data_IF_221911718693
#
_entry.id   IF_221911718693
#
_cell.length_a   1.000
_cell.length_b   1.000
_cell.length_c   1.000
_cell.angle_alpha   90.00
_cell.angle_beta   90.00
_cell.angle_gamma   90.00
#
_symmetry.space_group_name_H-M   'P 1'
#
loop_
_entity.id
_entity.type
_entity.pdbx_description
1 polymer ?
#
# COMPACT_ATOMS: atom_id res chain seq x y z
N UNK A 1 -7.94 -9.38 18.09
CA UNK A 1 -7.65 -8.84 17.52
C UNK A 1 -7.56 -9.33 15.83
N UNK A 2 -7.94 -9.14 15.18
CA UNK A 2 -7.75 -9.56 13.52
C UNK A 2 -6.55 -9.04 13.15
N UNK A 3 -6.23 -9.77 11.66
CA UNK A 3 -5.02 -9.29 11.00
C UNK A 3 -5.14 -8.70 10.62
N UNK A 4 -5.78 -7.83 10.48
CA UNK A 4 -5.80 -6.53 9.44
C UNK A 4 -5.29 -5.60 10.98
N UNK A 5 -6.15 -5.78 11.48
CA UNK A 5 -5.83 -4.30 12.95
C UNK A 5 -3.97 -4.65 13.09
N UNK A 6 -3.68 -5.78 13.55
CA UNK A 6 -2.63 -6.07 14.04
C UNK A 6 -1.73 -5.22 13.07
N UNK A 7 -2.03 -5.55 11.44
CA UNK A 7 -1.01 -4.62 10.35
C UNK A 7 -1.06 -3.48 10.73
N UNK A 8 -2.24 -2.90 10.83
CA UNK A 8 -2.06 -1.02 11.21
C UNK A 8 -1.77 -1.00 12.49
N UNK A 9 -1.74 -1.39 13.47
CA UNK A 9 -1.14 -1.08 14.47
C UNK A 9 0.52 -0.83 14.38
N UNK A 10 0.61 -1.95 14.07
CA UNK A 10 2.19 -2.62 13.86
C UNK A 10 3.01 -1.49 12.79
N UNK A 11 2.22 -1.11 11.85
CA UNK A 11 2.77 -0.04 10.72
C UNK A 11 3.01 1.20 11.42
N UNK A 12 1.86 1.64 11.99
CA UNK A 12 1.46 2.86 12.52
C UNK A 12 2.49 3.27 13.91
N UNK A 13 4.09 1.96 14.00
CA UNK A 13 4.91 2.13 15.43
C UNK A 13 6.22 1.72 14.75
N UNK A 14 5.84 1.36 13.22
CA UNK A 14 7.48 0.83 12.98
C UNK A 14 7.86 1.99 12.29
N UNK A 15 9.25 1.88 12.35
CA UNK A 15 10.32 2.71 11.75
C UNK A 15 10.46 2.31 10.24
N UNK A 16 9.85 2.56 9.45
CA UNK A 16 9.89 2.35 8.06
C UNK A 16 11.12 3.40 7.31
N UNK A 17 12.01 2.56 6.71
CA UNK A 17 13.07 3.26 5.70
C UNK A 17 12.12 4.30 4.71
N UNK A 18 12.97 5.17 3.95
CA UNK A 18 11.67 5.53 2.71
C UNK A 18 11.67 4.82 1.98
N UNK A 19 12.76 4.16 1.40
CA UNK A 19 12.28 2.79 0.50
C UNK A 19 11.34 1.85 0.33
N UNK A 20 11.32 1.60 2.13
CA UNK A 20 9.87 0.97 2.38
C UNK A 20 8.46 1.84 2.37
N UNK A 21 8.75 3.08 2.65
CA UNK A 21 7.38 3.57 3.04
C UNK A 21 7.08 3.81 0.94
N UNK A 22 8.19 4.11 0.19
CA UNK A 22 7.65 4.45 -1.28
C UNK A 22 7.10 3.23 -1.75
N UNK A 23 7.58 1.78 -1.61
CA UNK A 23 7.13 0.80 -1.98
C UNK A 23 5.56 0.03 -1.41
N UNK A 24 5.23 0.83 -0.34
CA UNK A 24 4.16 0.88 0.55
C UNK A 24 3.02 1.41 -0.44
N UNK A 25 3.59 2.61 -1.15
CA UNK A 25 2.59 3.18 -2.14
C UNK A 25 2.67 3.13 -3.26
N UNK A 26 3.21 2.26 -3.81
CA UNK A 26 2.94 2.06 -5.02
C UNK A 26 2.86 0.11 -4.97
N UNK A 27 2.98 -0.57 -3.89
CA UNK A 27 1.79 -1.78 -3.73
C UNK A 27 0.22 -1.55 -3.65
N UNK A 28 0.16 0.04 -2.75
CA UNK A 28 -0.91 0.45 -2.89
C UNK A 28 -1.68 0.69 -3.89
N UNK A 29 -0.64 2.04 -5.18
CA UNK A 29 -0.99 1.87 -6.23
C UNK A 29 -1.51 0.27 -7.09
N UNK A 30 -0.91 -0.53 -6.95
CA UNK A 30 -1.06 -1.72 -7.52
C UNK A 30 -1.89 -2.56 -7.23
N UNK A 31 -2.23 -1.94 -6.25
CA UNK A 31 -3.34 -2.98 -5.36
C UNK A 31 -5.53 -1.92 -6.10
N UNK A 32 -5.09 -0.41 -6.37
CA UNK A 32 -6.30 -0.04 -6.62
C UNK A 32 -6.52 -0.69 -8.10
N UNK A 33 -5.60 -0.82 -8.54
CA UNK A 33 -5.53 -1.04 -10.64
C UNK A 33 -6.53 -2.12 -10.58
N UNK A 34 -6.82 -2.69 -9.83
CA UNK A 34 -7.37 -3.88 -9.41
C UNK A 34 -6.65 -4.88 -10.63
N UNK A 35 -5.98 -4.72 -11.25
CA UNK A 35 -4.64 -5.53 -11.81
C UNK A 35 -4.05 -6.63 -10.89
N UNK A 36 -3.87 -6.61 -9.60
CA UNK A 36 -3.24 -6.82 -8.92
C UNK A 36 -3.93 -8.38 -8.50
N UNK A 37 -2.82 -9.72 -8.80
CA UNK A 37 -3.07 -11.25 -8.22
C UNK A 37 -3.20 -11.71 -6.88
N UNK A 38 -3.07 -10.51 -6.16
CA UNK A 38 -2.50 -11.10 -5.21
C UNK A 38 -4.54 -11.19 -4.12
N UNK A 39 -4.51 -11.95 -3.36
CA UNK A 39 -5.68 -12.50 -2.97
C UNK A 39 -6.03 -11.16 -1.76
N UNK A 40 -7.56 -11.29 -1.79
CA UNK A 40 -8.33 -10.43 -1.37
C UNK A 40 -7.72 -10.17 0.46
N UNK A 41 -7.70 -10.83 1.05
CA UNK A 41 -7.42 -10.80 2.35
C UNK A 41 -5.80 -10.25 2.50
N UNK A 42 -4.81 -10.62 1.85
CA UNK A 42 -3.28 -9.82 1.42
C UNK A 42 -3.67 -8.82 1.08
N UNK A 43 -4.44 -8.45 0.05
CA UNK A 43 -5.08 -6.79 -0.42
C UNK A 43 -5.19 -5.75 0.90
N UNK A 44 -6.31 -6.30 1.38
CA UNK A 44 -6.92 -5.70 2.65
C UNK A 44 -5.73 -5.62 3.72
N UNK A 45 -5.08 -6.49 4.23
CA UNK A 45 -3.91 -6.47 5.05
C UNK A 45 -2.89 -5.58 4.44
N UNK A 46 -2.53 -5.74 3.48
CA UNK A 46 -1.33 -4.21 2.83
C UNK A 46 -1.99 -2.83 3.08
N UNK A 47 -3.04 -2.90 2.28
CA UNK A 47 -4.26 -1.34 2.80
C UNK A 47 -3.81 -0.99 4.06
N UNK A 48 -4.05 -1.83 5.23
CA UNK A 48 -4.27 -1.25 6.16
C UNK A 48 -2.91 -1.20 7.08
N UNK A 49 -1.43 -1.25 6.40
CA UNK A 49 -0.74 -0.86 6.55
C UNK A 49 -0.14 0.31 6.34
N UNK A 50 -0.57 0.18 4.81
CA UNK A 50 -0.55 2.17 3.91
C UNK A 50 -0.99 3.10 4.73
N UNK A 51 -2.67 2.51 5.24
CA UNK A 51 -3.81 3.44 6.14
C UNK A 51 -3.11 3.87 7.17
N UNK A 52 -2.31 3.43 8.22
CA UNK A 52 -1.46 3.39 9.06
C UNK A 52 -0.12 4.57 8.58
N UNK A 53 -0.02 3.82 7.48
CA UNK A 53 1.35 5.13 7.29
C UNK A 53 0.68 7.18 7.15
N UNK A 54 -0.39 6.32 6.43
CA UNK A 54 -0.49 8.07 5.85
C UNK A 54 -1.68 8.36 7.03
N UNK A 55 -1.84 8.04 7.79
CA UNK A 55 -2.39 8.49 9.65
C UNK A 55 -1.30 9.26 10.44
N UNK A 56 0.48 8.73 9.73
CA UNK A 56 1.23 8.85 10.89
C UNK A 56 1.61 10.38 10.51
N UNK A 57 1.78 11.58 11.34
CA UNK A 57 2.12 12.64 11.19
C UNK A 57 3.58 12.83 11.07
N UNK A 58 4.39 11.54 11.24
CA UNK A 58 5.72 12.34 11.00
C UNK A 58 6.40 11.35 9.54
N UNK A 59 5.20 10.61 8.74
CA UNK A 59 5.50 10.38 7.28
C UNK A 59 4.96 10.90 6.82
N UNK A 60 5.71 11.75 5.37
CA UNK A 60 5.45 12.55 4.73
C UNK A 60 5.49 11.41 3.43
N UNK A 61 3.89 11.57 2.57
CA UNK A 61 3.40 10.84 1.52
C UNK A 61 3.15 12.58 0.49
N UNK A 62 3.52 13.03 0.18
CA UNK A 62 3.46 14.38 -0.10
C UNK A 62 3.75 14.35 -1.69
N UNK A 63 4.40 13.33 -2.57
CA UNK A 63 4.40 12.86 -3.97
C UNK A 63 3.33 12.91 -4.63
N UNK A 64 2.93 13.01 -6.33
CA UNK A 64 1.47 12.95 -6.84
C UNK A 64 0.78 11.63 -7.14
N UNK A 65 1.58 10.24 -6.87
CA UNK A 65 1.05 9.05 -6.53
C UNK A 65 0.28 9.06 -5.45
N UNK A 66 0.99 9.62 -4.03
CA UNK A 66 0.57 9.19 -3.27
C UNK A 66 -0.23 10.19 -2.74
N UNK A 67 -0.50 11.67 -2.86
CA UNK A 67 -2.00 12.02 -3.44
C UNK A 67 -3.33 11.54 -3.90
N UNK A 68 -2.77 11.29 -5.18
CA UNK A 68 -3.73 10.11 -5.80
C UNK A 68 -4.28 8.83 -5.35
N UNK A 69 -3.56 8.30 -4.93
CA UNK A 69 -3.92 6.50 -3.86
C UNK A 69 -4.81 7.91 -2.74
N UNK A 70 -4.52 8.38 -2.17
CA UNK A 70 -5.28 9.23 -1.05
C UNK A 70 -6.77 9.56 -1.54
N UNK A 71 -6.87 10.34 -2.93
CA UNK A 71 -8.33 10.33 -3.41
C UNK A 71 -8.80 9.50 -3.55
N UNK A 72 -8.03 8.21 -4.64
CA UNK A 72 -8.94 7.12 -4.87
C UNK A 72 -9.20 5.89 -3.93
N UNK A 73 -8.49 6.59 -3.20
CA UNK A 73 -9.25 4.66 -1.69
C UNK A 73 -10.18 5.34 -1.21
N UNK A 74 -10.92 3.91 -1.32
CA UNK A 74 -11.69 3.88 -0.09
C UNK A 74 -11.54 3.03 0.75
N UNK A 75 -11.68 3.48 2.22
CA UNK A 75 -11.14 2.37 3.29
C UNK A 75 -12.26 1.32 3.69
N UNK A 76 -13.49 1.66 3.15
CA UNK A 76 -14.40 0.35 2.93
C UNK A 76 -14.04 -0.29 2.18
N UNK A 77 -13.49 -0.74 1.09
CA UNK A 77 -13.25 -1.82 -0.01
C UNK A 77 -11.69 -2.02 0.22
N UNK A 78 -11.33 -2.75 -1.09
CA UNK A 78 -10.00 -3.30 -1.35
C UNK A 78 -9.87 -2.24 -2.93
N UNK A 79 -10.73 -2.04 -3.39
CA UNK A 79 -10.98 -1.18 -4.48
C UNK A 79 -10.80 0.49 -4.81
N UNK A 80 -10.07 1.36 -5.70
CA UNK A 80 -11.01 2.33 -5.91
C UNK A 80 -11.91 2.92 -5.64
N UNK A 81 -12.34 4.07 -5.22
CA UNK A 81 -13.17 5.07 -5.92
C UNK A 81 -13.61 4.89 -7.53
N UNK A 82 -14.35 5.10 -8.00
CA UNK A 82 -14.99 4.60 -9.45
C UNK A 82 -14.36 6.07 -10.36
N UNK A 83 -14.61 6.94 -9.95
CA UNK A 83 -14.08 7.89 -10.64
C UNK A 83 -12.84 8.05 -10.49
N UNK A 84 -11.85 7.83 -9.98
CA UNK A 84 -10.54 7.64 -10.25
C UNK A 84 -9.80 6.63 -10.33
N UNK A 85 -10.48 5.42 -10.93
CA UNK A 85 -10.16 3.90 -11.40
C UNK A 85 -9.13 4.57 -13.23
N UNK A 86 -9.77 5.04 -13.62
CA UNK A 86 -8.49 5.40 -15.09
C UNK A 86 -7.58 6.05 -14.55
N UNK A 87 -7.58 7.59 -13.77
CA UNK A 87 -6.34 8.08 -13.11
C UNK A 87 -5.29 7.08 -12.64
N UNK A 88 -5.54 5.99 -11.81
CA UNK A 88 -5.10 5.09 -10.82
C UNK A 88 -4.46 3.99 -12.42
N UNK A 89 -4.71 3.75 -13.56
CA UNK A 89 -4.36 2.37 -14.01
C UNK A 89 -3.37 3.72 -15.26
N UNK A 90 -3.79 4.78 -15.65
CA UNK A 90 -2.82 5.43 -16.19
C UNK A 90 -1.14 5.33 -14.93
N UNK A 91 -1.70 6.24 -13.97
CA UNK A 91 -0.27 6.30 -12.86
C UNK A 91 0.24 4.69 -12.63
N UNK A 92 -0.50 3.81 -12.72
CA UNK A 92 0.29 2.24 -12.49
C UNK A 92 0.86 1.84 -13.88
N UNK A 93 0.43 2.29 -14.74
CA UNK A 93 1.46 2.20 -16.04
C UNK A 93 2.47 2.82 -16.37
N UNK A 94 2.99 4.33 -15.73
CA UNK A 94 3.71 4.32 -15.49
C UNK A 94 4.85 4.33 -14.38
N UNK A 95 4.59 3.99 -13.25
CA UNK A 95 5.35 3.75 -12.13
C UNK A 95 5.58 2.45 -12.13
N UNK A 96 4.85 1.35 -12.48
CA UNK A 96 5.53 -0.03 -12.08
C UNK A 96 6.09 -0.52 -13.01
N UNK A 97 6.18 0.03 -13.86
CA UNK A 97 7.29 -1.03 -15.06
C UNK A 97 8.72 -0.26 -14.22
N UNK A 98 8.74 0.73 -14.15
CA UNK A 98 10.05 0.93 -13.36
C UNK A 98 10.49 0.61 -11.95
N UNK A 99 9.42 -0.12 -11.40
CA UNK A 99 9.78 -0.27 -10.02
C UNK A 99 10.46 -1.79 -10.44
N UNK A 100 11.94 -1.65 -8.82
CA UNK A 100 12.49 -2.66 -9.17
C UNK A 100 11.95 -3.67 -8.06
N UNK A 101 11.80 -5.38 -8.66
CA UNK A 101 10.88 -6.13 -7.99
C UNK A 101 11.44 -6.42 -6.56
N UNK A 102 12.74 -6.81 -6.65
CA UNK A 102 13.71 -6.96 -5.30
C UNK A 102 12.95 -6.59 -4.06
N UNK A 103 12.82 -5.04 -3.94
CA UNK A 103 12.33 -4.03 -2.93
C UNK A 103 11.00 -4.37 -2.92
N UNK A 104 9.98 -4.26 -3.77
CA UNK A 104 8.65 -4.71 -3.56
C UNK A 104 8.38 -6.17 -2.85
N UNK A 105 9.18 -7.46 -3.03
CA UNK A 105 9.43 -8.73 -2.58
C UNK A 105 9.37 -8.56 -1.29
N UNK A 106 11.07 -7.60 -0.71
CA UNK A 106 11.23 -7.42 0.47
C UNK A 106 10.68 -6.45 1.27
N UNK A 107 9.84 -5.71 1.06
CA UNK A 107 8.82 -4.91 1.71
C UNK A 107 7.38 -5.89 2.08
N UNK A 108 7.12 -6.69 1.30
CA UNK A 108 5.94 -7.65 1.60
C UNK A 108 6.33 -8.95 2.25
N UNK A 109 7.49 -9.39 2.39
CA UNK A 109 8.19 -10.33 3.29
C UNK A 109 8.59 -9.77 4.65
N UNK A 110 8.78 -8.13 4.68
CA UNK A 110 8.95 -7.51 6.00
C UNK A 110 7.47 -7.71 6.79
N UNK A 111 6.33 -7.05 6.00
CA UNK A 111 5.34 -7.06 6.41
C UNK A 111 4.59 -8.81 6.89
N UNK A 112 4.77 -9.18 6.39
CA UNK A 112 4.24 -10.77 6.71
C UNK A 112 5.47 -11.53 7.67
N UNK A 113 6.62 -11.19 8.02
CA UNK A 113 7.55 -11.81 9.38
C UNK A 113 6.56 -11.01 10.66
N UNK A 114 6.76 -9.67 10.54
CA UNK A 114 6.04 -8.93 11.52
C UNK A 114 5.10 -8.97 11.80
N UNK A 115 4.10 -9.71 11.73
CA UNK A 115 2.73 -10.20 11.36
C UNK A 115 2.64 -11.69 11.92
N UNK A 116 3.99 -12.54 11.72
CA UNK A 116 4.42 -14.01 11.77
C UNK A 116 3.49 -14.90 10.99
N UNK A 117 2.90 -14.44 10.00
CA UNK A 117 2.89 -15.08 8.72
C UNK A 117 3.97 -16.39 8.26
N UNK A 118 5.36 -16.05 8.37
CA UNK A 118 6.21 -16.69 7.66
C UNK A 118 7.37 -16.24 8.49
#
# INVERSE_FOLDING_TARGET
>A
MNIYQKAYDWAYTHNFEAIEIEYAGKLALKMLDDSCQMANEDRKMFFYVYDALTDRKDVLLDDDMNKLILLARDRETIYSKKEYANHIHACKEEVIPNMLKVHMKAFKKMVRKNLNLI
#
